data_IF_253153095409
#
_entry.id   IF_253153095409
#
_cell.length_a   1.000
_cell.length_b   1.000
_cell.length_c   1.000
_cell.angle_alpha   90.00
_cell.angle_beta   90.00
_cell.angle_gamma   90.00
#
_symmetry.space_group_name_H-M   'P 1'
#
loop_
_entity.id
_entity.type
_entity.pdbx_description
1 polymer ?
#
# COMPACT_ATOMS: atom_id res chain seq x y z
N UNK A 1 -27.76 5.91 4.22
CA UNK A 1 -29.11 6.46 5.42
C UNK A 1 -29.23 6.07 6.89
N UNK A 2 -29.03 4.72 7.24
CA UNK A 2 -29.39 4.68 8.30
C UNK A 2 -28.21 4.64 9.61
N UNK A 3 -27.00 4.48 8.93
CA UNK A 3 -25.86 4.52 9.92
C UNK A 3 -25.10 6.08 9.82
N UNK A 4 -25.54 6.80 8.78
CA UNK A 4 -24.61 7.95 8.80
C UNK A 4 -24.86 8.79 10.02
N UNK A 5 -25.71 8.97 10.88
CA UNK A 5 -25.57 9.74 12.31
C UNK A 5 -24.60 8.79 13.47
N UNK A 6 -24.22 7.67 13.07
CA UNK A 6 -23.75 6.78 13.94
C UNK A 6 -22.55 6.76 14.15
N UNK A 7 -21.61 6.98 12.58
CA UNK A 7 -20.43 7.37 12.20
C UNK A 7 -19.68 8.61 12.58
N UNK A 8 -18.44 8.39 13.37
CA UNK A 8 -18.07 9.60 13.53
C UNK A 8 -17.02 9.85 12.76
N UNK A 9 -17.15 11.20 11.66
CA UNK A 9 -16.73 11.48 10.60
C UNK A 9 -15.47 12.08 10.84
N UNK A 10 -14.63 12.32 12.04
CA UNK A 10 -13.81 12.80 12.53
C UNK A 10 -12.38 11.39 12.80
N UNK A 11 -13.51 10.48 12.97
CA UNK A 11 -12.56 9.38 13.48
C UNK A 11 -12.11 8.26 11.62
N UNK A 12 -12.81 8.87 10.58
CA UNK A 12 -13.02 7.85 9.40
C UNK A 12 -11.81 8.53 8.42
N UNK A 13 -11.04 7.30 7.68
CA UNK A 13 -10.28 7.51 6.55
C UNK A 13 -10.89 6.91 5.54
N UNK A 14 -10.02 7.11 4.47
CA UNK A 14 -10.48 6.36 2.78
C UNK A 14 -9.19 6.24 2.73
N UNK A 15 -9.51 4.87 2.04
CA UNK A 15 -7.32 4.83 1.32
C UNK A 15 -8.53 4.45 0.16
N UNK A 16 -7.36 4.62 -0.99
CA UNK A 16 -7.43 4.02 -2.30
C UNK A 16 -6.81 2.84 -2.48
N UNK A 17 -7.28 1.29 -3.17
CA UNK A 17 -6.67 0.20 -3.02
C UNK A 17 -6.19 -0.08 -4.49
N UNK A 18 -5.06 -0.27 -4.44
CA UNK A 18 -4.69 -1.09 -6.10
C UNK A 18 -4.04 -2.23 -5.36
N UNK A 19 -4.82 -3.24 -6.23
CA UNK A 19 -4.22 -4.76 -5.75
C UNK A 19 -3.32 -5.37 -7.14
N UNK A 20 -2.13 -5.43 -6.65
CA UNK A 20 -0.63 -6.10 -7.60
C UNK A 20 -0.46 -7.48 -7.62
N UNK A 21 -1.02 -8.32 -6.83
CA UNK A 21 -1.00 -9.57 -6.74
C UNK A 21 -2.56 -10.32 -6.81
N UNK A 22 -2.30 -11.19 -8.39
CA UNK A 22 -3.14 -11.85 -8.90
C UNK A 22 -3.27 -13.45 -8.28
N UNK A 23 -2.62 -13.85 -7.24
CA UNK A 23 -2.36 -14.98 -6.31
C UNK A 23 -3.10 -14.82 -4.85
N UNK A 24 -3.10 -13.12 -4.64
CA UNK A 24 -3.56 -12.79 -3.34
C UNK A 24 -5.55 -13.29 -2.90
N UNK A 25 -5.32 -13.43 -2.03
CA UNK A 25 -7.10 -13.50 -1.69
C UNK A 25 -8.36 -12.32 -1.42
N UNK A 26 -7.05 -11.43 -1.56
CA UNK A 26 -8.06 -9.95 -1.80
C UNK A 26 -7.94 -9.69 -3.38
N UNK A 27 -7.50 -9.59 -4.01
CA UNK A 27 -7.43 -9.85 -5.52
C UNK A 27 -8.65 -10.82 -6.20
N UNK A 28 -8.49 -12.25 -5.38
CA UNK A 28 -9.49 -12.92 -5.74
C UNK A 28 -10.74 -13.00 -5.66
N UNK A 29 -11.09 -12.13 -4.79
CA UNK A 29 -11.91 -11.81 -3.98
C UNK A 29 -13.01 -10.26 -4.50
N UNK A 30 -12.34 -9.74 -4.66
CA UNK A 30 -12.78 -7.76 -5.05
C UNK A 30 -13.01 -7.85 -6.53
N UNK A 31 -13.03 -8.90 -7.18
CA UNK A 31 -12.90 -8.76 -8.82
C UNK A 31 -12.60 -7.88 -8.96
N UNK A 32 -11.21 -7.43 -9.10
CA UNK A 32 -10.62 -6.54 -9.90
C UNK A 32 -9.52 -7.18 -10.98
N UNK A 33 -9.51 -6.39 -11.86
CA UNK A 33 -8.35 -6.51 -12.93
C UNK A 33 -6.88 -6.45 -12.13
N UNK A 34 -6.04 -6.84 -13.05
CA UNK A 34 -4.35 -6.31 -12.83
C UNK A 34 -4.35 -5.30 -13.69
N UNK A 35 -3.94 -4.20 -12.87
CA UNK A 35 -3.24 -2.92 -13.80
C UNK A 35 -2.41 -3.11 -14.36
N UNK A 36 -1.68 -2.24 -15.65
CA UNK A 36 -0.46 -2.33 -16.31
C UNK A 36 -0.09 -1.17 -15.11
N UNK A 37 1.01 -0.87 -15.27
CA UNK A 37 1.61 -0.05 -14.85
C UNK A 37 1.67 1.52 -15.29
N UNK A 38 0.91 1.64 -16.08
CA UNK A 38 0.65 3.21 -17.18
C UNK A 38 -1.09 3.27 -16.32
N UNK A 39 -1.77 2.07 -16.01
CA UNK A 39 -2.83 2.19 -15.03
C UNK A 39 -2.74 2.50 -13.92
N UNK A 40 -1.58 1.83 -12.96
CA UNK A 40 -1.54 2.67 -11.74
C UNK A 40 -0.51 4.08 -11.35
N UNK A 41 -0.05 4.56 -12.12
CA UNK A 41 0.30 5.48 -12.38
C UNK A 41 -0.85 6.56 -12.76
N UNK A 42 -2.16 6.39 -13.53
CA UNK A 42 -2.94 6.98 -13.56
C UNK A 42 -4.00 7.24 -12.21
N UNK A 43 -4.01 5.90 -11.66
CA UNK A 43 -4.74 5.98 -10.49
C UNK A 43 -4.15 6.11 -9.50
N UNK A 44 -2.79 6.63 -9.42
CA UNK A 44 -2.22 7.36 -8.17
C UNK A 44 -2.56 9.02 -8.74
N UNK A 45 -2.31 9.48 -9.63
CA UNK A 45 -2.84 10.90 -10.04
C UNK A 45 -4.63 11.14 -9.72
N UNK A 46 -5.51 10.49 -9.95
CA UNK A 46 -6.49 10.10 -9.66
C UNK A 46 -7.06 10.32 -8.14
N UNK A 47 -6.13 9.29 -7.72
CA UNK A 47 -6.21 9.26 -5.87
C UNK A 47 -5.93 10.95 -5.58
N UNK A 48 -4.99 11.85 -5.78
CA UNK A 48 -3.83 12.58 -5.68
C UNK A 48 -4.86 13.89 -6.02
N UNK A 49 -5.35 13.91 -7.53
CA UNK A 49 -5.93 15.09 -8.07
C UNK A 49 -7.06 15.23 -8.05
N UNK A 50 -8.08 13.85 -8.18
CA UNK A 50 -9.80 13.65 -8.32
C UNK A 50 -10.14 13.57 -7.44
N UNK A 51 -9.58 12.23 -7.05
CA UNK A 51 -10.88 12.33 -5.46
C UNK A 51 -9.94 12.78 -3.74
N UNK A 52 -9.22 13.25 -3.81
CA UNK A 52 -8.29 14.03 -2.90
C UNK A 52 -8.03 12.77 -1.53
N UNK A 53 -7.92 11.46 -2.25
CA UNK A 53 -7.57 10.71 -1.03
C UNK A 53 -6.32 10.90 -0.05
N UNK A 54 -6.85 10.39 1.23
CA UNK A 54 -5.80 10.87 2.31
C UNK A 54 -4.64 9.65 1.47
N UNK A 55 -4.78 8.38 1.38
CA UNK A 55 -4.08 7.05 1.50
C UNK A 55 -4.23 6.61 0.26
N UNK A 56 -2.91 6.37 -0.59
CA UNK A 56 -3.14 5.42 -1.51
C UNK A 56 -2.10 4.26 -0.96
N UNK A 57 -2.82 3.04 -1.34
CA UNK A 57 -2.38 1.56 -1.00
C UNK A 57 -1.86 0.91 -2.19
N UNK A 58 -0.60 0.37 -2.44
CA UNK A 58 0.07 -0.51 -3.25
C UNK A 58 -0.17 -1.88 -2.63
N UNK A 59 -1.11 -2.74 -2.69
CA UNK A 59 -1.42 -3.93 -2.19
C UNK A 59 -0.66 -5.39 -3.07
N UNK A 60 0.33 -5.49 -2.74
CA UNK A 60 1.00 -6.97 -3.36
C UNK A 60 0.72 -8.23 -2.13
N UNK A 61 0.05 -7.84 -1.14
CA UNK A 61 -0.12 -9.06 -0.15
C UNK A 61 0.63 -10.52 -0.57
N UNK A 62 1.79 -10.91 -0.10
CA UNK A 62 2.46 -12.02 -0.12
C UNK A 62 3.41 -12.32 -0.66
N UNK A 63 3.35 -11.11 -2.01
CA UNK A 63 4.45 -11.50 -2.88
C UNK A 63 5.30 -10.09 -2.73
N UNK A 64 6.85 -9.75 -2.93
CA UNK A 64 7.61 -8.85 -2.62
C UNK A 64 7.44 -7.79 -4.16
N UNK A 65 6.91 -6.50 -4.16
CA UNK A 65 6.45 -5.44 -5.35
C UNK A 65 7.62 -5.17 -5.67
N UNK A 66 7.25 -4.16 -7.10
CA UNK A 66 8.43 -3.86 -7.92
C UNK A 66 8.90 -2.75 -7.55
N UNK A 67 9.78 -2.06 -6.52
CA UNK A 67 10.55 -0.66 -6.21
C UNK A 67 10.14 0.29 -7.04
N UNK A 68 10.31 0.08 -8.33
CA UNK A 68 10.80 1.55 -9.21
C UNK A 68 9.53 1.47 -9.48
N UNK A 69 8.16 0.93 -9.91
CA UNK A 69 6.89 0.89 -9.71
C UNK A 69 6.54 2.06 -8.61
N UNK A 70 7.04 1.62 -7.46
CA UNK A 70 6.08 2.29 -5.96
C UNK A 70 7.34 4.00 -5.93
N UNK A 71 8.57 3.72 -6.59
CA UNK A 71 8.63 4.97 -7.05
C UNK A 71 8.33 6.16 -7.84
N UNK A 72 8.05 5.50 -9.04
CA UNK A 72 7.43 6.41 -9.96
C UNK A 72 6.03 6.49 -9.08
N UNK A 73 4.93 6.11 -8.71
CA UNK A 73 3.98 6.18 -8.14
C UNK A 73 4.26 7.68 -6.98
N UNK A 74 5.07 7.37 -6.51
CA UNK A 74 5.18 8.89 -5.12
C UNK A 74 5.52 9.78 -5.89
N UNK A 75 6.28 9.57 -7.27
CA UNK A 75 6.15 10.87 -7.61
C UNK A 75 5.16 11.97 -8.06
N UNK A 76 4.01 11.11 -8.19
CA UNK A 76 2.83 11.70 -8.89
C UNK A 76 1.90 11.93 -7.28
N UNK A 77 2.58 11.86 -5.95
CA UNK A 77 1.73 11.51 -4.81
C UNK A 77 2.47 13.18 -3.98
N UNK A 78 1.43 14.08 -3.18
CA UNK A 78 2.15 15.09 -2.41
C UNK A 78 1.55 15.26 -1.05
N UNK A 79 -0.07 15.38 -1.26
CA UNK A 79 -0.46 15.11 0.09
C UNK A 79 -1.12 13.61 0.24
N UNK A 80 -1.59 13.30 -0.76
CA UNK A 80 -1.77 11.17 -0.37
C UNK A 80 -0.86 11.03 -0.03
N UNK A 81 -1.10 9.89 0.83
CA UNK A 81 0.41 9.31 1.84
C UNK A 81 -0.14 7.79 0.50
N UNK A 82 1.43 7.44 0.41
CA UNK A 82 1.48 6.36 0.14
C UNK A 82 2.17 5.39 0.96
N UNK A 83 1.06 4.49 0.92
CA UNK A 83 1.18 2.77 1.77
C UNK A 83 1.35 1.81 0.84
N UNK A 84 2.44 0.98 1.19
CA UNK A 84 3.00 -0.06 0.57
C UNK A 84 2.85 -1.26 1.46
N UNK A 85 2.27 -2.19 1.17
CA UNK A 85 1.90 -3.32 1.50
C UNK A 85 2.37 -4.92 0.88
N UNK A 86 3.07 -5.72 1.23
CA UNK A 86 3.45 -7.11 -0.03
C UNK A 86 4.89 -7.69 0.64
N UNK A 87 5.32 -8.55 1.17
CA UNK A 87 6.14 -9.30 0.94
C UNK A 87 7.22 -8.82 1.50
N UNK A 88 7.18 -8.32 2.53
CA UNK A 88 8.57 -7.32 3.07
C UNK A 88 9.03 -8.88 4.30
N UNK A 89 10.04 -9.04 4.29
CA UNK A 89 10.49 -10.20 5.11
C UNK A 89 11.83 -10.13 5.64
N UNK A 90 12.94 -8.87 5.18
CA UNK A 90 13.90 -8.53 5.96
C UNK A 90 13.81 -7.17 6.14
N UNK A 91 14.76 -6.63 6.42
CA UNK A 91 15.47 -5.45 7.05
C UNK A 91 15.92 -4.69 5.38
N UNK A 92 16.54 -5.51 4.85
CA UNK A 92 16.50 -4.92 3.42
C UNK A 92 15.72 -4.41 2.48
N UNK A 93 14.72 -5.04 2.58
CA UNK A 93 13.33 -5.11 1.65
C UNK A 93 12.54 -3.53 2.54
N UNK A 94 12.65 -3.63 4.12
CA UNK A 94 11.93 -2.36 4.39
C UNK A 94 12.56 -1.33 4.01
N UNK A 95 14.00 -1.52 3.86
CA UNK A 95 14.32 -0.17 3.94
C UNK A 95 14.18 0.22 2.54
N UNK A 96 14.45 -0.03 1.69
CA UNK A 96 14.07 -0.06 -0.28
C UNK A 96 12.79 0.08 -0.46
N UNK A 97 11.69 -0.36 0.18
CA UNK A 97 10.32 0.22 -0.02
C UNK A 97 10.19 1.65 1.00
N UNK A 98 10.75 2.04 1.86
CA UNK A 98 10.79 3.01 2.93
C UNK A 98 11.49 4.05 2.14
N UNK A 99 12.12 3.89 1.17
CA UNK A 99 12.60 5.11 0.41
C UNK A 99 11.90 5.94 0.15
N UNK A 100 10.68 5.23 -0.42
CA UNK A 100 9.48 5.33 -1.75
C UNK A 100 8.38 5.62 -0.91
N UNK A 101 7.74 4.58 -0.06
CA UNK A 101 6.33 4.72 0.50
C UNK A 101 6.65 5.67 1.63
N UNK A 102 5.52 6.60 1.92
CA UNK A 102 5.64 7.22 3.47
C UNK A 102 5.60 6.41 4.27
N UNK A 103 4.51 4.62 3.83
CA UNK A 103 4.58 3.93 4.45
C UNK A 103 4.29 2.63 4.68
N UNK A 104 5.12 2.01 5.42
CA UNK A 104 5.51 0.11 4.56
C UNK A 104 4.42 -0.17 5.71
N UNK A 105 3.87 -1.49 5.60
CA UNK A 105 3.17 -2.51 6.10
C UNK A 105 3.29 -3.87 5.89
N UNK A 106 4.30 -4.54 7.31
CA UNK A 106 4.85 -5.62 7.42
C UNK A 106 3.50 -6.42 8.01
N UNK A 107 3.17 -8.01 7.68
CA UNK A 107 2.27 -8.78 7.74
C UNK A 107 2.50 -10.06 7.72
N UNK A 108 2.70 -10.91 6.51
CA UNK A 108 2.93 -12.65 6.89
C UNK A 108 4.47 -12.64 7.56
N UNK A 109 5.34 -12.19 7.25
CA UNK A 109 6.85 -12.48 7.57
C UNK A 109 6.44 -12.39 9.34
N UNK A 110 5.62 -12.12 10.43
CA UNK A 110 5.36 -11.81 11.58
C UNK A 110 5.14 -13.46 11.96
N UNK A 111 4.68 -14.04 11.13
CA UNK A 111 3.94 -15.67 11.68
C UNK A 111 5.32 -16.28 10.93
N UNK A 112 5.57 -16.29 9.79
CA UNK A 112 6.76 -16.99 9.05
C UNK A 112 7.89 -16.82 9.87
N UNK A 113 8.66 -15.79 10.88
CA UNK A 113 10.08 -15.66 11.46
C UNK A 113 9.85 -14.33 11.98
N UNK A 114 9.23 -14.56 13.39
CA UNK A 114 8.94 -13.22 13.64
C UNK A 114 10.10 -12.52 13.97
N UNK A 115 11.70 -13.01 14.54
CA UNK A 115 13.17 -12.60 15.19
C UNK A 115 13.60 -11.49 13.57
N UNK A 116 13.07 -11.95 12.69
CA UNK A 116 13.64 -11.45 11.40
C UNK A 116 12.55 -10.10 11.54
N UNK A 117 11.41 -10.65 11.10
CA UNK A 117 10.36 -9.81 10.88
C UNK A 117 10.44 -8.33 11.46
N UNK A 118 10.51 -8.64 13.22
CA UNK A 118 10.93 -7.49 14.25
C UNK A 118 11.47 -6.14 13.82
N UNK A 119 12.69 -6.69 13.00
CA UNK A 119 14.23 -6.12 12.56
C UNK A 119 13.48 -5.11 11.54
N UNK A 120 12.46 -5.00 10.73
CA UNK A 120 11.89 -4.55 10.07
C UNK A 120 10.99 -2.96 10.33
N UNK A 121 11.16 -2.65 11.78
CA UNK A 121 10.81 -1.37 12.43
C UNK A 121 11.96 -0.34 12.62
N UNK A 122 13.67 -0.89 12.16
CA UNK A 122 14.23 -0.09 11.95
C UNK A 122 14.63 0.55 10.90
N UNK A 123 14.11 0.70 10.06
CA UNK A 123 13.83 1.40 8.92
C UNK A 123 14.65 3.17 8.84
N UNK A 124 14.24 3.68 9.86
CA UNK A 124 15.19 4.88 10.38
C UNK A 124 15.94 4.89 11.37
N UNK A 125 16.80 5.19 11.77
CA UNK A 125 17.97 5.71 12.32
C UNK A 125 16.75 6.46 12.98
#
# INVERSE_FOLDING_TARGET
>A
KQFGSMIDWSELTTEGYVILNPEAKAYQLTNCYLPDREDVIAYAQMAEQMFNLPILYLEYSGTYGDPELVRQVKQHLNKTQLVYGGGITTLEQAKEMAQYADTIVVGNSLYDNFAEAIETVHVKE
#
